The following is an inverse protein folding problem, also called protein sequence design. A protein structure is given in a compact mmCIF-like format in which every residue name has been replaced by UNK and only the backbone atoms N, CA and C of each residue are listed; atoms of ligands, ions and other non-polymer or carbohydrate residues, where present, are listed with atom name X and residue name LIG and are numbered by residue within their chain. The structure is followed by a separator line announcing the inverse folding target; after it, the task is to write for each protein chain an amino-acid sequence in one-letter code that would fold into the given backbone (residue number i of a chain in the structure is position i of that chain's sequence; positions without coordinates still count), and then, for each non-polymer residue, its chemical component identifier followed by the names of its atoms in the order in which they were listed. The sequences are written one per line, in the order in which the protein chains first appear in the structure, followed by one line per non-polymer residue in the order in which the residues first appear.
data_IF_189185404473
#
_entry.id   IF_189185404473
#
_cell.length_a   1.000
_cell.length_b   1.000
_cell.length_c   1.000
_cell.angle_alpha   90.00
_cell.angle_beta   90.00
_cell.angle_gamma   90.00
#
_symmetry.space_group_name_H-M   'P 1'
#
loop_
_entity.id
_entity.type
_entity.pdbx_description
1 polymer ?
#
# COMPACT_ATOMS: atom_id res chain seq x y z
N UNK A 1 82.03 54.77 0.27
CA UNK A 1 81.83 52.82 -0.45
C UNK A 1 81.91 52.48 1.05
N UNK A 2 81.21 51.46 1.22
CA UNK A 2 79.90 50.96 0.74
C UNK A 2 78.66 50.49 1.78
N UNK A 3 77.71 51.46 1.36
CA UNK A 3 76.43 50.32 1.34
C UNK A 3 76.07 49.20 2.21
N UNK A 4 74.92 49.12 3.10
CA UNK A 4 74.40 47.80 3.40
C UNK A 4 72.90 48.15 2.54
N UNK A 5 73.06 47.25 1.79
CA UNK A 5 71.55 47.00 1.02
C UNK A 5 70.35 45.96 1.98
N UNK A 6 69.43 46.66 1.97
CA UNK A 6 68.57 45.90 2.74
C UNK A 6 67.83 44.41 1.38
N UNK A 7 68.06 43.44 2.18
CA UNK A 7 67.80 42.88 1.93
C UNK A 7 66.42 41.98 2.33
N UNK A 8 64.96 42.17 1.61
CA UNK A 8 64.33 41.37 1.76
C UNK A 8 63.95 39.65 1.74
N UNK A 9 63.62 39.07 2.47
CA UNK A 9 63.70 38.00 1.77
C UNK A 9 62.12 37.81 0.85
N UNK A 10 62.32 37.07 -0.30
CA UNK A 10 60.98 37.07 -0.93
C UNK A 10 60.35 36.15 -0.59
N UNK A 11 58.40 36.60 -0.84
CA UNK A 11 57.63 35.94 -0.20
C UNK A 11 57.52 35.07 -0.69
N UNK A 12 57.90 33.64 0.38
CA UNK A 12 57.24 32.30 0.37
C UNK A 12 55.55 32.53 -0.20
N UNK A 13 55.54 31.65 -1.48
CA UNK A 13 53.79 31.57 -2.13
C UNK A 13 53.80 30.41 -1.61
N UNK A 14 52.68 30.78 -0.76
CA UNK A 14 51.62 29.90 -0.50
C UNK A 14 51.53 28.85 -1.50
N UNK A 15 52.19 27.37 -1.82
CA UNK A 15 51.66 26.61 -2.53
C UNK A 15 50.25 26.14 -1.92
N UNK A 16 49.12 26.56 -2.59
CA UNK A 16 47.91 26.13 -2.69
C UNK A 16 48.36 24.87 -2.92
N UNK A 17 48.03 23.89 -2.10
CA UNK A 17 47.32 22.87 -2.49
C UNK A 17 46.33 22.61 -2.76
N UNK A 18 46.21 21.97 -4.06
CA UNK A 18 44.85 22.04 -5.00
C UNK A 18 44.71 20.46 -4.57
N UNK A 19 43.78 20.29 -3.53
CA UNK A 19 42.83 19.13 -3.48
C UNK A 19 42.12 19.40 -4.70
N UNK A 20 42.35 18.46 -5.19
CA UNK A 20 41.64 17.22 -6.36
C UNK A 20 40.34 17.17 -5.37
N UNK A 21 39.32 17.61 -5.33
CA UNK A 21 37.86 16.89 -4.79
C UNK A 21 37.71 15.36 -5.29
N UNK A 22 38.13 14.73 -5.01
CA UNK A 22 37.76 13.20 -5.03
C UNK A 22 36.81 12.86 -4.73
N UNK A 23 35.62 12.83 -5.97
CA UNK A 23 34.55 13.18 -6.12
C UNK A 23 33.81 11.40 -5.48
N UNK A 24 34.03 11.57 -3.85
CA UNK A 24 33.58 9.91 -3.38
C UNK A 24 31.86 10.04 -3.75
N UNK A 25 31.58 9.69 -4.42
CA UNK A 25 30.20 9.67 -4.14
C UNK A 25 29.81 8.98 -2.71
N UNK A 26 29.47 10.11 -2.03
CA UNK A 26 28.95 9.88 -0.89
C UNK A 26 27.60 10.04 -0.99
N UNK A 27 27.21 8.71 -0.71
CA UNK A 27 25.38 8.28 -0.84
C UNK A 27 24.97 9.00 0.74
N UNK A 28 25.33 10.31 1.43
CA UNK A 28 24.77 10.75 2.45
C UNK A 28 24.96 11.96 2.27
N UNK A 29 24.83 13.09 1.64
CA UNK A 29 25.04 14.63 1.75
C UNK A 29 24.36 15.23 3.27
N UNK A 30 25.69 15.28 4.22
CA UNK A 30 24.86 16.13 5.58
C UNK A 30 25.07 17.24 5.24
N UNK A 31 24.13 18.13 5.06
CA UNK A 31 23.81 19.71 5.15
C UNK A 31 23.09 20.13 6.61
N UNK A 32 24.43 21.00 7.04
CA UNK A 32 24.57 21.43 8.14
C UNK A 32 23.21 23.01 8.37
N UNK A 33 22.19 22.72 9.06
CA UNK A 33 21.19 24.15 9.09
C UNK A 33 21.94 24.25 10.71
N UNK A 34 22.41 25.67 10.81
CA UNK A 34 21.76 25.89 12.40
C UNK A 34 22.94 25.64 13.65
N UNK A 35 24.17 24.57 12.86
CA UNK A 35 24.64 23.94 13.58
C UNK A 35 24.13 22.80 14.22
N UNK A 36 23.04 21.97 13.56
CA UNK A 36 22.62 20.43 13.19
C UNK A 36 22.88 19.71 12.21
N UNK A 37 23.31 18.71 12.30
CA UNK A 37 23.45 18.05 11.39
C UNK A 37 22.71 16.89 10.61
N UNK A 38 21.70 18.09 9.91
CA UNK A 38 20.88 16.49 9.05
C UNK A 38 21.31 15.79 8.20
N UNK A 39 21.30 14.43 7.74
CA UNK A 39 21.50 13.43 6.79
C UNK A 39 20.68 13.33 6.06
N UNK A 40 20.88 14.14 4.54
CA UNK A 40 19.89 13.99 3.50
C UNK A 40 19.55 12.40 3.41
N UNK A 41 18.52 12.21 3.39
CA UNK A 41 17.79 10.84 2.76
C UNK A 41 17.35 10.54 1.57
N UNK A 42 18.18 9.91 1.08
CA UNK A 42 17.78 9.78 -0.60
C UNK A 42 15.76 8.83 -0.63
N UNK A 43 15.11 9.88 -1.36
CA UNK A 43 14.00 9.65 -0.98
C UNK A 43 13.16 8.13 -1.93
N UNK A 44 13.76 7.58 -2.69
CA UNK A 44 13.87 5.90 -3.35
C UNK A 44 14.55 5.07 -2.68
N UNK A 45 15.09 5.42 -1.21
CA UNK A 45 15.84 4.65 -0.39
C UNK A 45 14.64 4.07 0.57
N UNK A 46 13.61 5.50 0.65
CA UNK A 46 12.39 5.62 1.52
C UNK A 46 11.27 4.50 0.88
N UNK A 47 11.44 4.76 -0.15
CA UNK A 47 10.29 3.97 -1.23
C UNK A 47 10.56 2.48 -1.37
N UNK A 48 11.67 2.53 -1.37
CA UNK A 48 12.70 0.74 -1.41
C UNK A 48 12.12 0.15 -0.61
N UNK A 49 12.83 0.91 0.66
CA UNK A 49 12.59 -0.12 2.34
C UNK A 49 10.78 0.12 2.70
N UNK A 50 10.26 0.52 2.26
CA UNK A 50 9.21 0.68 2.66
C UNK A 50 8.21 -0.29 1.76
N UNK A 51 8.45 -0.32 0.71
CA UNK A 51 7.73 -2.09 -0.28
C UNK A 51 8.57 -3.57 0.87
N UNK A 52 9.96 -2.74 0.72
CA UNK A 52 10.96 -4.35 0.72
C UNK A 52 9.89 -4.91 2.67
N UNK A 53 9.73 -4.32 3.48
CA UNK A 53 9.17 -4.16 5.08
C UNK A 53 7.91 -4.12 4.92
N UNK A 54 7.27 -4.42 3.48
CA UNK A 54 5.66 -4.05 4.04
C UNK A 54 4.66 -3.07 4.67
N UNK A 55 5.73 -2.26 4.60
CA UNK A 55 5.26 -0.51 5.24
C UNK A 55 5.84 -0.89 6.86
N UNK A 56 6.65 -1.83 7.42
CA UNK A 56 6.77 -1.39 8.76
C UNK A 56 7.74 -0.22 8.82
N UNK A 57 9.38 -0.46 8.03
CA UNK A 57 10.02 0.74 8.05
C UNK A 57 9.08 1.98 7.83
N UNK A 58 8.15 2.18 7.08
CA UNK A 58 7.50 3.39 6.84
C UNK A 58 7.40 4.32 7.89
N UNK A 59 6.70 3.29 9.23
CA UNK A 59 6.18 3.79 10.47
C UNK A 59 7.53 4.16 11.30
N UNK A 60 8.45 3.97 11.05
CA UNK A 60 9.93 3.83 11.50
C UNK A 60 10.60 5.16 11.01
N UNK A 61 10.13 5.49 10.11
CA UNK A 61 10.74 6.73 8.57
C UNK A 61 9.79 7.71 9.36
N UNK A 62 8.84 7.64 9.72
CA UNK A 62 7.55 8.43 9.38
C UNK A 62 8.11 9.16 11.26
N UNK A 63 8.10 8.03 12.39
CA UNK A 63 8.63 8.92 13.60
C UNK A 63 9.86 9.50 13.02
N UNK A 64 10.68 9.68 13.11
CA UNK A 64 12.00 9.70 12.62
C UNK A 64 12.28 11.21 12.70
N UNK A 65 11.50 11.53 10.62
CA UNK A 65 11.46 12.76 10.47
C UNK A 65 10.12 14.02 11.07
N UNK A 66 9.45 13.33 11.55
CA UNK A 66 8.62 14.52 12.76
C UNK A 66 9.92 14.55 13.95
N UNK A 67 10.41 13.78 14.64
CA UNK A 67 11.67 13.93 15.33
C UNK A 67 12.27 14.77 15.22
N UNK A 68 12.83 14.80 13.65
CA UNK A 68 14.14 15.87 13.27
C UNK A 68 13.37 16.63 12.95
N UNK A 69 12.10 17.22 12.52
CA UNK A 69 11.28 18.57 12.13
C UNK A 69 11.08 19.30 13.79
N UNK A 70 10.41 18.16 14.37
CA UNK A 70 10.48 18.92 15.97
C UNK A 70 11.80 19.75 16.35
N UNK A 71 12.86 18.90 16.10
CA UNK A 71 14.72 19.27 16.59
C UNK A 71 14.91 20.53 16.03
N UNK A 72 14.25 20.74 14.66
CA UNK A 72 14.81 21.51 13.52
C UNK A 72 13.86 23.03 14.18
N UNK A 73 12.96 22.86 13.95
CA UNK A 73 11.51 23.84 14.45
C UNK A 73 11.57 24.67 16.08
N UNK A 74 12.08 23.37 16.94
CA UNK A 74 12.10 24.19 18.14
C UNK A 74 10.65 24.07 18.73
N UNK A 75 9.68 23.50 18.09
CA UNK A 75 8.24 24.01 18.19
C UNK A 75 7.77 22.23 19.13
N UNK A 76 7.76 22.48 20.56
CA UNK A 76 7.17 21.00 21.02
C UNK A 76 5.61 21.20 21.21
N UNK A 77 4.82 21.56 20.32
CA UNK A 77 3.46 21.12 19.78
C UNK A 77 3.36 19.97 18.90
N UNK A 78 4.92 20.15 17.78
CA UNK A 78 4.97 18.35 17.91
C UNK A 78 5.60 17.78 18.27
N UNK A 79 3.89 16.31 18.25
CA UNK A 79 4.62 15.06 19.02
C UNK A 79 4.68 14.10 17.74
N UNK A 80 6.02 13.99 17.49
CA UNK A 80 5.92 12.81 16.47
C UNK A 80 5.30 11.11 17.18
N UNK A 81 4.75 11.09 18.29
CA UNK A 81 4.50 9.62 18.80
C UNK A 81 3.10 9.90 18.50
N UNK A 82 2.69 11.20 19.18
CA UNK A 82 1.01 11.03 18.32
C UNK A 82 0.75 10.74 16.98
N UNK A 83 2.00 11.73 16.36
CA UNK A 83 1.45 11.19 15.00
C UNK A 83 1.36 10.02 14.72
N UNK A 84 2.50 9.53 14.71
CA UNK A 84 2.90 7.91 14.97
C UNK A 84 1.84 7.12 15.17
N UNK A 85 0.98 6.81 16.53
CA UNK A 85 0.05 6.32 16.78
C UNK A 85 -1.45 6.63 15.86
N UNK A 86 -1.63 7.37 15.87
CA UNK A 86 -2.85 8.17 14.71
C UNK A 86 -2.07 7.68 12.95
N UNK A 87 -1.44 7.08 12.99
CA UNK A 87 -0.82 6.90 11.80
C UNK A 87 -1.34 5.19 12.02
N UNK A 88 -0.59 4.54 13.31
CA UNK A 88 -0.67 2.93 13.38
C UNK A 88 -2.36 2.86 13.47
N UNK A 89 -3.39 3.51 13.82
CA UNK A 89 -4.29 3.25 14.56
C UNK A 89 -5.22 3.37 13.02
N UNK A 90 -5.02 5.00 12.53
CA UNK A 90 -5.47 4.65 11.17
C UNK A 90 -5.31 3.40 9.55
N UNK A 91 -4.28 3.08 10.03
CA UNK A 91 -3.60 1.77 9.31
C UNK A 91 -4.56 0.58 10.05
N UNK A 92 -4.96 0.45 11.21
CA UNK A 92 -5.54 -0.59 11.84
C UNK A 92 -7.01 -0.56 11.46
N UNK A 93 -7.57 0.48 10.88
CA UNK A 93 -8.93 0.77 10.99
C UNK A 93 -9.14 0.10 9.37
N UNK A 94 -7.94 0.70 8.22
CA UNK A 94 -8.34 0.62 7.01
C UNK A 94 -8.03 -0.58 6.22
N UNK A 95 -7.02 -1.49 6.99
CA UNK A 95 -6.52 -2.52 6.32
C UNK A 95 -7.76 -3.55 6.46
N UNK A 96 -7.98 -4.05 7.24
CA UNK A 96 -9.19 -5.04 8.15
C UNK A 96 -10.32 -5.41 7.05
N UNK A 97 -11.04 -3.89 6.34
CA UNK A 97 -11.83 -4.39 5.48
C UNK A 97 -11.67 -4.87 4.16
N UNK A 98 -10.63 -4.76 3.49
CA UNK A 98 -9.88 -5.31 2.56
C UNK A 98 -9.64 -6.90 3.06
N UNK A 99 -9.09 -7.20 3.96
CA UNK A 99 -9.11 -8.71 4.26
C UNK A 99 -10.37 -9.49 4.44
N UNK A 100 -11.15 -8.68 4.89
CA UNK A 100 -12.68 -9.35 4.91
C UNK A 100 -13.08 -9.63 3.69
N UNK A 101 -12.73 -8.64 3.11
CA UNK A 101 -13.43 -8.50 1.73
C UNK A 101 -12.53 -9.50 0.42
N UNK A 102 -11.37 -9.92 0.68
CA UNK A 102 -10.75 -10.80 0.15
C UNK A 102 -11.41 -12.13 0.61
N UNK A 103 -11.50 -12.44 2.09
CA UNK A 103 -11.62 -13.40 2.36
C UNK A 103 -13.55 -13.80 1.62
N UNK A 104 -14.51 -12.88 1.92
CA UNK A 104 -15.97 -13.00 1.25
C UNK A 104 -15.72 -13.37 -0.07
N UNK A 105 -15.20 -12.80 -0.81
CA UNK A 105 -14.92 -12.76 -2.32
C UNK A 105 -14.28 -14.69 -2.69
N UNK A 106 -13.38 -14.95 -1.59
CA UNK A 106 -12.58 -16.32 -1.53
C UNK A 106 -13.85 -17.79 -0.83
N UNK A 107 -14.59 -17.22 -0.57
CA UNK A 107 -15.99 -17.80 -0.09
C UNK A 107 -16.89 -18.13 -1.29
N UNK A 108 -17.17 -16.92 -1.96
CA UNK A 108 -18.43 -16.55 -3.11
C UNK A 108 -17.19 -17.96 -4.37
N UNK A 109 -16.45 -17.30 -4.41
CA UNK A 109 -15.55 -18.39 -5.82
C UNK A 109 -15.32 -19.68 -5.41
N UNK A 110 -14.94 -20.36 -4.43
CA UNK A 110 -15.47 -21.96 -3.86
C UNK A 110 -16.70 -22.71 -3.90
N UNK A 111 -17.78 -21.48 -3.75
CA UNK A 111 -19.05 -21.76 -3.90
C UNK A 111 -19.24 -21.53 -5.43
N UNK A 112 -18.82 -20.90 -6.37
CA UNK A 112 -19.20 -20.99 -7.27
C UNK A 112 -18.69 -21.90 -8.46
N UNK A 113 -17.13 -22.57 -7.99
CA UNK A 113 -16.61 -23.65 -7.99
C UNK A 113 -16.90 -24.88 -8.04
N UNK A 114 -17.81 -25.10 -7.10
CA UNK A 114 -18.75 -26.64 -6.55
C UNK A 114 -19.87 -26.39 -7.17
N UNK A 115 -20.20 -25.22 -7.75
CA UNK A 115 -21.49 -25.32 -8.67
C UNK A 115 -21.24 -25.66 -10.28
N UNK A 116 -20.29 -25.20 -10.75
CA UNK A 116 -20.24 -25.53 -11.93
C UNK A 116 -19.98 -24.09 -12.57
N UNK A 117 -19.95 -23.23 -11.93
CA UNK A 117 -20.27 -21.94 -12.44
C UNK A 117 -18.97 -21.44 -13.34
N UNK A 118 -19.01 -21.08 -14.84
CA UNK A 118 -18.29 -21.16 -15.75
C UNK A 118 -16.65 -20.23 -15.26
N UNK A 119 -17.88 -18.47 -14.82
CA UNK A 119 -17.21 -17.23 -14.40
C UNK A 119 -17.20 -17.43 -12.83
N UNK A 120 -15.77 -17.63 -12.13
CA UNK A 120 -15.86 -17.68 -10.99
C UNK A 120 -15.15 -16.28 -10.52
N UNK A 121 -16.01 -15.57 -9.53
CA UNK A 121 -15.08 -13.90 -8.83
C UNK A 121 -13.75 -14.39 -8.77
N UNK A 122 -12.85 -13.17 -8.76
CA UNK A 122 -11.67 -12.90 -8.78
C UNK A 122 -11.22 -12.17 -7.23
N UNK A 123 -10.73 -12.62 -6.30
CA UNK A 123 -10.93 -11.85 -5.18
C UNK A 123 -9.71 -10.59 -4.83
N UNK A 124 -9.22 -10.45 -5.66
CA UNK A 124 -7.77 -9.36 -5.83
C UNK A 124 -8.65 -8.30 -6.73
N UNK A 125 -9.76 -8.99 -7.86
CA UNK A 125 -10.39 -8.23 -8.39
C UNK A 125 -11.85 -7.61 -7.27
N UNK A 126 -12.13 -8.14 -7.04
CA UNK A 126 -12.70 -7.44 -5.94
C UNK A 126 -12.57 -6.65 -4.51
N UNK A 127 -11.04 -6.74 -3.91
CA UNK A 127 -10.39 -5.97 -3.30
C UNK A 127 -9.99 -4.57 -4.07
N UNK A 128 -9.93 -4.55 -5.03
CA UNK A 128 -9.10 -3.64 -6.14
C UNK A 128 -10.78 -2.44 -6.79
N UNK A 129 -11.64 -3.22 -6.71
CA UNK A 129 -12.99 -2.82 -6.98
C UNK A 129 -13.05 -1.67 -5.62
N UNK A 130 -13.30 -2.47 -4.40
CA UNK A 130 -13.37 -2.12 -3.44
C UNK A 130 -12.67 -0.69 -2.99
N UNK A 131 -11.26 -0.72 -3.40
CA UNK A 131 -10.36 0.41 -3.22
C UNK A 131 -10.71 1.77 -4.23
N UNK A 132 -11.09 1.03 -5.58
CA UNK A 132 -11.16 2.40 -6.30
C UNK A 132 -12.68 2.85 -6.50
N UNK A 133 -13.65 1.80 -6.43
CA UNK A 133 -15.31 2.09 -6.25
C UNK A 133 -15.51 1.59 -5.46
N UNK A 134 -15.77 1.74 -3.67
CA UNK A 134 -16.12 1.26 -2.95
C UNK A 134 -17.89 0.93 -3.28
N UNK A 135 -18.28 2.04 -3.92
CA UNK A 135 -20.29 1.82 -3.94
C UNK A 135 -20.45 0.31 -5.55
N UNK A 136 -19.45 0.02 -6.25
CA UNK A 136 -19.49 -0.75 -6.81
C UNK A 136 -19.32 -1.97 -6.90
N UNK A 137 -18.54 -2.03 -5.80
CA UNK A 137 -18.36 -3.80 -5.51
C UNK A 137 -19.44 -5.14 -4.97
N UNK A 138 -20.11 -3.64 -4.40
CA UNK A 138 -21.56 -4.62 -3.68
C UNK A 138 -21.77 -5.04 -4.86
N UNK A 139 -22.07 -4.18 -5.92
CA UNK A 139 -22.71 -5.12 -7.23
C UNK A 139 -22.19 -5.91 -8.17
N UNK A 140 -20.87 -5.86 -7.97
CA UNK A 140 -20.35 -6.97 -8.64
C UNK A 140 -19.87 -8.87 -7.55
N UNK A 141 -20.21 -8.35 -6.30
CA UNK A 141 -19.81 -9.36 -5.51
C UNK A 141 -21.46 -10.27 -5.84
N UNK A 142 -22.88 -9.80 -5.86
CA UNK A 142 -23.71 -9.48 -5.73
C UNK A 142 -24.39 -10.19 -7.51
N UNK A 143 -23.81 -9.81 -8.35
CA UNK A 143 -23.35 -10.36 -9.54
C UNK A 143 -23.30 -12.03 -9.48
N UNK A 144 -22.12 -12.52 -9.27
CA UNK A 144 -21.70 -13.23 -8.81
C UNK A 144 -22.30 -14.33 -8.11
N UNK A 145 -22.92 -13.86 -6.54
CA UNK A 145 -24.02 -14.83 -5.93
C UNK A 145 -24.98 -15.09 -6.75
N UNK A 146 -25.43 -14.16 -7.12
CA UNK A 146 -26.93 -14.53 -8.28
C UNK A 146 -26.50 -15.52 -9.19
N UNK A 147 -24.96 -15.70 -10.29
CA UNK A 147 -25.21 -16.63 -10.99
C UNK A 147 -24.68 -17.90 -10.35
N UNK A 148 -24.60 -17.84 -8.67
CA UNK A 148 -24.24 -19.43 -8.01
C UNK A 148 -25.35 -19.90 -7.69
N UNK A 149 -26.76 -18.79 -7.76
CA UNK A 149 -27.97 -19.14 -7.21
C UNK A 149 -28.59 -19.68 -8.46
N UNK A 150 -28.54 -18.95 -9.49
CA UNK A 150 -28.85 -19.54 -10.48
C UNK A 150 -28.61 -20.91 -11.15
N UNK A 151 -27.25 -21.48 -10.99
CA UNK A 151 -26.78 -22.57 -10.97
C UNK A 151 -27.32 -23.61 -10.14
N UNK A 152 -27.47 -23.80 -8.79
CA UNK A 152 -28.00 -24.32 -7.78
C UNK A 152 -29.59 -24.20 -8.31
N UNK A 153 -30.59 -23.49 -8.60
CA UNK A 153 -31.60 -23.55 -9.27
C UNK A 153 -31.93 -24.57 -10.58
N UNK A 154 -31.23 -24.38 -11.32
CA UNK A 154 -31.00 -25.19 -12.39
C UNK A 154 -31.20 -26.88 -12.17
N UNK A 155 -29.66 -26.53 -11.56
CA UNK A 155 -29.40 -27.83 -10.70
C UNK A 155 -30.59 -28.91 -10.01
N UNK A 156 -31.24 -28.38 -9.07
CA UNK A 156 -32.33 -28.36 -8.27
C UNK A 156 -33.51 -28.87 -8.92
N UNK A 157 -33.97 -27.93 -10.49
CA UNK A 157 -34.55 -28.63 -11.41
C UNK A 157 -34.72 -29.48 -12.01
N UNK A 158 -33.56 -29.62 -12.71
CA UNK A 158 -33.27 -31.32 -12.86
C UNK A 158 -33.14 -32.55 -12.36
N UNK A 159 -32.75 -32.20 -11.17
CA UNK A 159 -32.97 -33.13 -9.97
C UNK A 159 -34.91 -33.55 -9.71
N UNK A 160 -35.59 -32.21 -9.97
CA UNK A 160 -37.48 -32.85 -9.49
C UNK A 160 -37.89 -33.94 -9.75
N UNK A 161 -38.80 -34.79 -9.76
CA UNK A 161 -39.41 -35.69 -10.13
C UNK A 161 -40.42 -35.27 -11.11
N UNK A 162 -40.64 -35.76 -12.45
CA UNK A 162 -41.43 -35.20 -13.36
C UNK A 162 -42.60 -35.04 -12.34
N UNK A 163 -43.70 -34.03 -12.69
CA UNK A 163 -44.72 -33.91 -12.37
C UNK A 163 -46.10 -34.90 -12.45
N UNK A 164 -46.81 -35.07 -12.11
CA UNK A 164 -47.73 -36.24 -12.01
C UNK A 164 -48.67 -36.05 -13.04
N UNK A 165 -48.90 -37.13 -14.08
CA UNK A 165 -49.70 -36.56 -15.09
C UNK A 165 -50.95 -36.08 -14.67
N UNK A 166 -51.40 -35.08 -15.68
CA UNK A 166 -52.65 -34.37 -15.76
C UNK A 166 -53.78 -35.33 -15.02
N UNK A 167 -54.36 -35.21 -13.63
CA UNK A 167 -55.78 -35.75 -13.73
C UNK A 167 -56.47 -35.73 -15.14
N UNK A 168 -56.88 -36.70 -16.14
CA UNK A 168 -57.83 -36.66 -16.64
C UNK A 168 -58.98 -37.10 -15.93
N UNK A 169 -60.04 -35.78 -16.35
CA UNK A 169 -61.38 -35.78 -15.96
C UNK A 169 -62.34 -37.00 -15.89
N UNK A 170 -62.84 -37.06 -14.72
CA UNK A 170 -63.75 -38.41 -15.28
C UNK A 170 -64.33 -38.68 -16.24
N UNK A 171 -64.26 -39.88 -16.35
CA UNK A 171 -65.16 -40.33 -18.05
C UNK A 171 -66.46 -39.94 -18.32
N UNK A 172 -67.53 -39.24 -19.14
CA UNK A 172 -68.82 -39.13 -18.84
C UNK A 172 -69.35 -40.59 -18.63
N UNK A 173 -70.26 -40.25 -17.38
CA UNK A 173 -70.66 -41.74 -17.67
C UNK A 173 -71.75 -42.23 -19.11
N UNK A 174 -71.53 -43.19 -19.59
CA UNK A 174 -72.14 -44.23 -20.41
C UNK A 174 -73.47 -44.35 -20.15
N UNK A 175 -74.12 -43.66 -21.13
CA UNK A 175 -75.75 -43.38 -21.34
C UNK A 175 -75.64 -45.01 -21.89
#
# INVERSE_FOLDING_TARGET
MPTSSRVRPPSARRLRHNVVPTREVTMAETVTIEGQHVRKRNPLGVLGLGVITIGIYFFYWYYKVNDEIRMVERDETISPTRSLMAMIFGWLIIVPPFIAMWNTATHVQKLEERLGVRQTIEPAIAVVIMFVFSIANGMYVQEHLNRAWDAASSSGRASAPPPPPPMMPPAPPTA
#
